data_IF_519612954942
#
_entry.id   IF_519612954942
#
_cell.length_a   1.000
_cell.length_b   1.000
_cell.length_c   1.000
_cell.angle_alpha   90.00
_cell.angle_beta   90.00
_cell.angle_gamma   90.00
#
_symmetry.space_group_name_H-M   'P 1'
#
loop_
_entity.id
_entity.type
_entity.pdbx_description
1 polymer ?
#
# COMPACT_ATOMS: atom_id res chain seq x y z
N UNK A 1 7.98 22.89 0.21
CA UNK A 1 6.64 23.07 0.64
C UNK A 1 5.95 24.50 1.02
N UNK A 2 4.65 25.12 0.69
CA UNK A 2 4.19 26.53 1.49
C UNK A 2 3.29 25.91 2.46
N UNK A 3 2.78 24.89 2.87
CA UNK A 3 1.71 25.10 3.66
C UNK A 3 2.27 24.74 5.01
N UNK A 4 1.15 24.96 5.74
CA UNK A 4 1.46 24.55 6.99
C UNK A 4 0.87 23.32 7.88
N UNK A 5 0.06 23.33 6.84
CA UNK A 5 -0.47 22.07 7.68
C UNK A 5 -1.38 20.87 6.89
N UNK A 6 -1.09 19.51 7.19
CA UNK A 6 -1.37 18.69 6.23
C UNK A 6 -3.30 18.88 6.09
N UNK A 7 -3.68 18.31 4.79
CA UNK A 7 -4.84 19.18 4.54
C UNK A 7 -5.65 17.44 3.04
N UNK A 8 -6.76 17.24 3.24
CA UNK A 8 -7.19 15.65 2.16
C UNK A 8 -6.02 16.06 0.92
N UNK A 9 -6.28 17.05 0.51
CA UNK A 9 -5.81 17.45 -0.93
C UNK A 9 -4.24 16.68 -1.15
N UNK A 10 -3.01 17.16 0.14
CA UNK A 10 -2.26 16.63 0.07
C UNK A 10 -2.20 14.53 0.43
N UNK A 11 -3.35 14.11 0.61
CA UNK A 11 -3.40 12.88 -0.26
C UNK A 11 -4.44 12.41 -1.41
N UNK A 12 -4.51 13.25 -2.41
CA UNK A 12 -5.10 12.86 -3.93
C UNK A 12 -5.15 12.89 -4.84
N UNK A 13 -3.29 12.71 -4.68
CA UNK A 13 -2.39 11.90 -5.86
C UNK A 13 -2.24 13.09 -7.24
N UNK A 14 -2.47 14.09 -6.73
CA UNK A 14 -2.96 15.01 -7.12
C UNK A 14 -1.20 16.51 -7.29
N UNK A 15 -1.37 17.33 -7.82
CA UNK A 15 -0.13 17.84 -7.55
C UNK A 15 0.48 18.56 -6.09
N UNK A 16 -0.62 18.37 -5.25
CA UNK A 16 -0.64 19.15 -3.77
C UNK A 16 -0.28 17.36 -3.17
N UNK A 17 -0.03 16.57 -3.56
CA UNK A 17 0.27 15.10 -2.87
C UNK A 17 2.42 15.33 -3.16
N UNK A 18 2.20 15.45 -4.70
CA UNK A 18 3.58 15.69 -5.08
C UNK A 18 4.30 16.65 -4.31
N UNK A 19 3.76 17.77 -4.37
CA UNK A 19 4.52 18.84 -3.43
C UNK A 19 5.03 18.61 -2.30
N UNK A 20 4.21 17.97 -1.22
CA UNK A 20 4.58 17.36 -0.08
C UNK A 20 5.62 16.35 -0.23
N UNK A 21 5.61 14.81 -1.10
CA UNK A 21 6.70 14.06 -1.63
C UNK A 21 7.83 15.20 -2.09
N UNK A 22 8.31 16.27 -2.58
CA UNK A 22 9.08 16.74 -3.20
C UNK A 22 9.97 17.45 -1.58
N UNK A 23 8.46 18.60 -1.15
CA UNK A 23 8.94 19.39 -0.12
C UNK A 23 9.38 18.63 1.36
N UNK A 24 8.99 17.26 1.46
CA UNK A 24 9.01 16.59 2.95
C UNK A 24 9.88 15.23 2.75
N UNK A 25 9.38 14.34 2.47
CA UNK A 25 9.62 13.23 2.44
C UNK A 25 10.83 13.18 1.36
N UNK A 26 11.34 13.56 0.08
CA UNK A 26 12.26 13.34 -0.72
C UNK A 26 13.61 13.17 -0.12
N UNK A 27 13.42 14.76 0.40
CA UNK A 27 14.95 15.26 1.20
C UNK A 27 15.26 14.75 2.09
N UNK A 28 14.63 14.10 2.91
CA UNK A 28 14.89 13.26 4.20
C UNK A 28 15.21 11.72 4.27
N UNK A 29 14.17 11.68 2.93
CA UNK A 29 14.82 9.81 2.61
C UNK A 29 15.31 9.66 1.30
N UNK A 30 16.32 10.61 0.75
CA UNK A 30 16.71 10.45 -0.86
C UNK A 30 18.18 9.53 -0.30
N UNK A 31 17.68 8.62 -1.45
CA UNK A 31 18.69 7.58 -1.89
C UNK A 31 18.55 7.06 -3.21
N UNK A 32 19.83 6.48 -3.94
CA UNK A 32 19.03 6.31 -5.36
C UNK A 32 18.59 5.11 -5.90
N UNK A 33 17.26 4.70 -4.64
CA UNK A 33 16.50 3.56 -4.71
C UNK A 33 14.86 4.54 -5.28
N UNK A 34 14.82 5.26 -3.92
CA UNK A 34 13.72 6.22 -3.91
C UNK A 34 13.69 7.50 -5.33
N UNK A 35 14.64 8.05 -5.15
CA UNK A 35 15.26 8.84 -6.17
C UNK A 35 14.44 9.28 -7.60
N UNK A 36 13.99 7.56 -8.04
CA UNK A 36 13.87 7.36 -9.34
C UNK A 36 12.26 7.81 -9.29
N UNK A 37 11.35 7.68 -8.47
CA UNK A 37 9.95 7.95 -7.98
C UNK A 37 8.97 6.96 -9.10
N UNK A 38 9.78 5.76 -9.11
CA UNK A 38 8.90 4.52 -9.82
C UNK A 38 7.84 3.82 -9.16
N UNK A 39 7.07 3.27 -9.43
CA UNK A 39 5.82 2.67 -8.77
C UNK A 39 5.76 1.44 -7.55
N UNK A 40 7.33 1.11 -7.76
CA UNK A 40 8.48 0.29 -7.12
C UNK A 40 10.08 0.33 -6.83
N UNK A 41 10.45 0.30 -5.60
CA UNK A 41 11.71 0.42 -5.86
C UNK A 41 12.48 -1.04 -6.57
N UNK A 42 13.51 -1.25 -7.35
CA UNK A 42 14.07 -2.09 -8.26
C UNK A 42 15.37 -2.39 -7.46
N UNK A 43 16.12 -3.74 -6.96
CA UNK A 43 16.81 -3.60 -6.72
C UNK A 43 17.65 -5.10 -6.74
N UNK A 44 18.87 -5.11 -6.68
CA UNK A 44 19.74 -6.57 -6.40
C UNK A 44 19.94 -7.07 -5.52
N UNK A 45 20.41 -8.10 -4.54
CA UNK A 45 20.68 -8.37 -3.33
C UNK A 45 22.18 -8.39 -3.47
N UNK A 46 22.64 -8.13 -2.61
CA UNK A 46 24.28 -8.18 -2.57
C UNK A 46 24.61 -10.18 -2.36
N UNK A 47 25.50 -10.45 -4.09
CA UNK A 47 25.64 -11.66 -3.67
C UNK A 47 24.52 -12.20 -4.58
N UNK A 48 23.53 -11.97 -5.04
CA UNK A 48 22.59 -12.87 -5.64
C UNK A 48 22.94 -11.91 -6.92
N UNK A 49 22.02 -12.84 -8.27
CA UNK A 49 21.88 -12.54 -9.74
C UNK A 49 20.43 -11.57 -9.80
N UNK A 50 19.56 -12.60 -8.20
CA UNK A 50 18.48 -11.87 -8.70
C UNK A 50 17.95 -10.74 -8.50
N UNK A 51 17.31 -9.88 -9.38
CA UNK A 51 16.65 -8.89 -8.71
C UNK A 51 14.97 -8.66 -8.31
N UNK A 52 14.69 -7.77 -7.29
CA UNK A 52 13.79 -7.36 -6.44
C UNK A 52 12.72 -5.92 -6.97
N UNK A 53 11.52 -6.06 -7.06
CA UNK A 53 10.90 -4.88 -6.95
C UNK A 53 9.87 -5.29 -5.43
N UNK A 54 10.11 -3.73 -4.73
CA UNK A 54 9.57 -3.47 -3.60
C UNK A 54 8.59 -2.28 -3.42
N UNK A 55 7.16 -2.52 -3.32
CA UNK A 55 6.12 -1.44 -3.11
C UNK A 55 5.61 -1.57 -2.26
N UNK A 56 4.99 -0.39 -1.49
CA UNK A 56 3.89 -0.62 -0.52
C UNK A 56 2.80 0.98 -0.76
N UNK A 57 1.90 0.31 0.01
CA UNK A 57 0.44 1.00 -0.51
C UNK A 57 -0.41 1.20 0.84
N UNK A 58 -1.28 2.12 0.87
CA UNK A 58 -2.05 2.39 1.73
C UNK A 58 -3.33 2.88 1.68
N UNK A 59 -4.26 1.76 1.91
CA UNK A 59 -5.36 1.62 1.64
C UNK A 59 -6.83 2.46 2.35
N UNK A 60 -7.22 3.58 2.02
CA UNK A 60 -8.23 4.43 2.97
C UNK A 60 -9.65 4.52 2.34
N UNK A 61 -9.53 3.84 1.26
CA UNK A 61 -11.50 3.52 0.70
C UNK A 61 -12.67 3.88 1.24
N UNK A 62 -13.72 4.98 0.77
CA UNK A 62 -14.81 5.04 1.57
C UNK A 62 -15.64 4.95 1.20
N UNK A 63 -16.92 4.28 0.38
CA UNK A 63 -17.26 3.26 1.65
C UNK A 63 -16.30 1.86 1.45
N UNK A 64 -16.03 1.07 2.79
CA UNK A 64 -15.25 0.02 2.98
C UNK A 64 -15.70 -0.90 1.83
N UNK A 65 -16.62 -1.11 1.74
CA UNK A 65 -17.38 -2.42 0.51
C UNK A 65 -18.34 -1.65 -0.49
N UNK A 66 -18.20 -1.52 -1.65
CA UNK A 66 -18.63 -0.54 -3.14
C UNK A 66 -19.10 -1.98 -4.21
N UNK A 67 -19.97 -1.24 -5.12
CA UNK A 67 -19.98 -1.96 -6.33
C UNK A 67 -18.75 -2.66 -7.54
N UNK A 68 -18.89 -4.02 -6.96
CA UNK A 68 -17.08 -4.57 -7.92
C UNK A 68 -16.11 -5.23 -6.92
N UNK A 69 -16.13 -4.70 -5.21
CA UNK A 69 -15.30 -5.22 -4.43
C UNK A 69 -15.10 -4.73 -2.91
N UNK A 70 -13.86 -4.41 -2.19
CA UNK A 70 -14.02 -4.23 -0.87
C UNK A 70 -12.50 -3.29 -1.03
N UNK A 71 -12.47 -2.74 0.72
CA UNK A 71 -11.02 -2.67 0.90
C UNK A 71 -9.53 -3.53 0.47
N UNK A 72 -10.10 -4.59 0.98
CA UNK A 72 -9.32 -5.74 0.81
C UNK A 72 -9.04 -6.26 -0.26
N UNK A 73 -9.61 -6.11 -1.14
CA UNK A 73 -10.03 -7.00 -3.33
C UNK A 73 -8.68 -5.89 -3.34
N UNK A 74 -9.09 -4.15 -2.96
CA UNK A 74 -8.28 -3.24 -3.29
C UNK A 74 -6.77 -3.13 -2.98
N UNK A 75 -6.80 -3.66 -1.65
CA UNK A 75 -5.37 -3.91 -0.79
C UNK A 75 -4.66 -4.94 -1.73
N UNK A 76 -5.10 -5.94 -1.87
CA UNK A 76 -4.19 -7.14 -2.44
C UNK A 76 -3.98 -6.75 -4.41
N UNK A 77 -5.23 -6.11 -4.82
CA UNK A 77 -4.93 -5.85 -6.62
C UNK A 77 -4.16 -4.74 -6.77
N UNK A 78 -4.38 -4.06 -5.73
CA UNK A 78 -3.25 -2.37 -6.16
C UNK A 78 -1.84 -2.90 -5.84
N UNK A 79 -1.56 -3.22 -4.65
CA UNK A 79 -0.06 -3.99 -4.32
C UNK A 79 0.63 -4.99 -5.42
N UNK A 80 -0.68 -5.71 -5.76
CA UNK A 80 -0.06 -6.59 -6.92
C UNK A 80 0.45 -6.49 -8.14
N UNK A 81 -0.44 -4.93 -8.31
CA UNK A 81 -0.37 -4.58 -9.92
C UNK A 81 0.72 -3.76 -9.46
N UNK A 82 1.05 -2.96 -8.64
CA UNK A 82 2.59 -1.69 -8.79
C UNK A 82 3.97 -2.77 -8.82
N UNK A 83 3.90 -4.16 -8.44
CA UNK A 83 4.66 -5.20 -8.71
C UNK A 83 4.60 -5.68 -10.07
N UNK A 84 3.64 -5.82 -10.61
CA UNK A 84 3.47 -6.30 -12.39
C UNK A 84 3.85 -4.94 -12.88
N UNK A 85 3.90 -3.51 -12.90
CA UNK A 85 4.16 -2.48 -13.71
C UNK A 85 5.51 -2.30 -13.50
N UNK A 86 6.43 -2.74 -12.49
CA UNK A 86 7.70 -2.65 -12.25
C UNK A 86 8.16 -3.47 -13.21
N UNK A 87 7.30 -4.64 -13.85
CA UNK A 87 8.38 -5.62 -14.48
C UNK A 87 8.66 -7.25 -13.57
N UNK A 88 7.81 -7.15 -12.46
CA UNK A 88 8.32 -8.06 -11.15
C UNK A 88 7.25 -9.35 -11.57
N UNK A 89 7.38 -10.46 -11.14
CA UNK A 89 6.57 -11.57 -10.94
C UNK A 89 6.08 -10.99 -9.16
N UNK A 90 4.95 -10.91 -8.94
CA UNK A 90 4.60 -11.01 -7.52
C UNK A 90 4.79 -12.26 -6.67
N UNK A 91 5.26 -12.41 -5.32
CA UNK A 91 5.53 -13.47 -4.40
C UNK A 91 4.70 -13.43 -3.49
N UNK A 92 5.31 -11.88 -2.19
CA UNK A 92 4.32 -12.25 -1.52
C UNK A 92 4.04 -10.81 -0.86
N UNK A 93 2.90 -10.72 -0.08
CA UNK A 93 2.37 -9.75 0.68
C UNK A 93 3.00 -9.63 1.86
N UNK A 94 2.74 -8.34 2.69
CA UNK A 94 2.30 -8.09 3.79
C UNK A 94 1.08 -7.37 3.99
N UNK A 95 0.55 -7.74 5.25
CA UNK A 95 -0.58 -6.96 5.94
C UNK A 95 -0.83 -6.29 7.09
N UNK A 96 -0.55 -4.63 6.83
CA UNK A 96 -1.06 -3.92 8.02
C UNK A 96 -2.43 -3.46 8.42
N UNK A 97 -2.89 -4.05 9.43
CA UNK A 97 -4.22 -3.07 9.77
C UNK A 97 -3.86 -2.10 10.61
N UNK A 98 -4.59 -0.81 10.36
CA UNK A 98 -5.09 0.24 11.31
C UNK A 98 -6.92 -0.23 11.65
N UNK A 99 -7.83 -0.56 13.01
CA UNK A 99 -8.71 -0.75 13.02
C UNK A 99 -9.08 0.51 13.72
N UNK A 100 -10.50 1.03 13.71
CA UNK A 100 -11.01 2.01 14.75
C UNK A 100 -11.81 0.51 15.98
N UNK A 101 -11.83 1.07 17.08
CA UNK A 101 -12.38 0.68 18.08
C UNK A 101 -13.90 0.37 17.95
N UNK A 102 -14.19 -0.83 17.81
CA UNK A 102 -15.49 -1.12 17.78
C UNK A 102 -15.92 -1.28 16.30
N UNK A 103 -15.34 -1.62 15.45
CA UNK A 103 -15.23 -2.03 14.01
C UNK A 103 -16.08 -3.37 13.87
N UNK A 104 -17.11 -3.47 13.33
CA UNK A 104 -17.73 -5.13 13.23
C UNK A 104 -16.53 -6.23 13.08
N UNK A 105 -16.43 -7.36 13.78
CA UNK A 105 -15.63 -8.35 13.46
C UNK A 105 -16.48 -9.10 12.18
N UNK A 106 -17.71 -9.08 12.06
CA UNK A 106 -18.33 -9.52 10.77
C UNK A 106 -17.52 -9.27 9.42
N UNK A 107 -17.39 -7.52 9.54
CA UNK A 107 -17.24 -6.78 8.54
C UNK A 107 -15.61 -6.95 8.36
N UNK A 108 -15.09 -7.14 9.34
CA UNK A 108 -13.20 -7.79 9.36
C UNK A 108 -12.96 -8.85 8.79
N UNK A 109 -13.76 -9.91 9.05
CA UNK A 109 -13.73 -11.28 8.23
C UNK A 109 -14.06 -10.97 6.81
N UNK A 110 -15.05 -10.37 6.61
CA UNK A 110 -15.63 -10.09 4.86
C UNK A 110 -14.39 -9.53 4.42
N UNK A 111 -13.50 -8.67 4.84
CA UNK A 111 -12.59 -8.23 4.06
C UNK A 111 -11.41 -9.08 4.40
N UNK A 112 -11.22 -9.95 5.75
CA UNK A 112 -10.09 -10.76 5.28
C UNK A 112 -10.08 -12.12 4.18
N UNK A 113 -11.06 -12.21 3.90
CA UNK A 113 -11.76 -13.34 3.05
C UNK A 113 -11.24 -12.68 1.64
N UNK A 114 -11.77 -11.66 1.74
CA UNK A 114 -11.88 -11.18 0.07
C UNK A 114 -10.21 -10.93 0.11
N UNK A 115 -9.22 -10.69 0.77
CA UNK A 115 -7.58 -10.75 0.99
C UNK A 115 -7.44 -11.79 0.52
N UNK A 116 -7.55 -12.66 1.02
CA UNK A 116 -7.58 -13.88 0.78
C UNK A 116 -8.10 -14.73 -0.76
N UNK A 117 -9.40 -14.41 -1.04
CA UNK A 117 -9.40 -14.64 -2.33
C UNK A 117 -8.74 -14.32 -3.28
N UNK A 118 -8.31 -12.70 -3.09
CA UNK A 118 -7.72 -11.87 -4.33
C UNK A 118 -6.47 -12.85 -4.06
N UNK A 119 -5.75 -12.77 -3.19
CA UNK A 119 -4.28 -13.35 -3.07
C UNK A 119 -3.99 -14.56 -3.51
N UNK A 120 -5.17 -15.50 -3.46
CA UNK A 120 -5.01 -16.91 -4.10
C UNK A 120 -4.82 -16.97 -5.74
N UNK A 121 -6.56 -15.75 -5.93
CA UNK A 121 -6.12 -15.52 -7.40
C UNK A 121 -5.43 -15.34 -8.23
N UNK A 122 -4.44 -14.11 -7.65
CA UNK A 122 -2.91 -13.59 -8.19
C UNK A 122 -1.78 -14.45 -8.11
N UNK A 123 -2.03 -15.86 -7.27
CA UNK A 123 -0.93 -16.31 -6.80
C UNK A 123 0.13 -16.05 -5.79
N UNK A 124 -0.32 -15.16 -5.13
CA UNK A 124 0.53 -15.04 -4.13
C UNK A 124 0.28 -14.91 -2.53
N UNK A 125 1.30 -14.68 -1.77
CA UNK A 125 1.34 -15.53 -0.68
C UNK A 125 1.11 -14.40 0.35
N UNK A 126 0.22 -13.63 1.01
CA UNK A 126 0.39 -12.77 2.27
C UNK A 126 1.14 -13.49 3.37
N UNK A 127 2.76 -13.08 3.67
CA UNK A 127 3.13 -13.64 4.72
C UNK A 127 3.91 -13.19 5.75
N UNK A 128 3.23 -12.25 6.09
CA UNK A 128 3.59 -11.39 7.55
C UNK A 128 2.46 -10.36 7.27
N UNK A 129 2.45 -9.82 8.62
CA UNK A 129 1.12 -8.56 9.31
C UNK A 129 1.16 -8.13 10.54
N UNK A 130 0.60 -7.00 10.53
CA UNK A 130 0.84 -6.26 11.86
C UNK A 130 -0.77 -5.82 12.21
N UNK A 131 -1.15 -5.72 13.30
CA UNK A 131 -2.89 -5.16 13.69
C UNK A 131 -2.32 -4.00 14.79
N UNK A 132 -3.29 -3.05 14.47
CA UNK A 132 -3.04 -1.89 15.56
C UNK A 132 -5.12 -1.53 15.58
N UNK A 133 -5.38 -1.46 16.74
CA UNK A 133 -6.28 -0.53 17.45
C UNK A 133 -6.44 0.56 17.47
N UNK A 134 -7.24 1.85 17.05
CA UNK A 134 -7.39 3.08 17.61
C UNK A 134 -8.62 3.43 18.26
N UNK A 135 -8.36 3.89 19.14
CA UNK A 135 -9.64 5.12 19.65
C UNK A 135 -10.68 5.64 18.60
N UNK A 136 -11.93 5.87 18.64
CA UNK A 136 -12.98 6.17 17.94
C UNK A 136 -12.57 7.35 18.41
N UNK A 137 -12.58 8.51 16.29
CA UNK A 137 -12.39 10.01 15.96
C UNK A 137 -12.16 10.34 14.52
#
# INVERSE_FOLDING_TARGET
MRDERITLSHGSGGKATHNLIEGVFAPAFANPMLDRMDDAASFTIPGSTARLAFTTDTYVVSPLFFPGGNIGHLAVHGTVNDLAMAGAQPLYLSAGFVLEEGFPVADLRRIVDAMAEAAAGAGVAIVTGDTKVVQRG
#
